data_IF_081886029590
#
_entry.id   IF_081886029590
#
_cell.length_a   1.000
_cell.length_b   1.000
_cell.length_c   1.000
_cell.angle_alpha   90.00
_cell.angle_beta   90.00
_cell.angle_gamma   90.00
#
_symmetry.space_group_name_H-M   'P 1'
#
loop_
_entity.id
_entity.type
_entity.pdbx_description
1 polymer ?
#
# COMPACT_ATOMS: atom_id res chain seq x y z
N UNK A 1 -39.84 0.03 -12.25
CA UNK A 1 -39.12 0.53 -11.33
C UNK A 1 -37.52 0.71 -11.81
N UNK A 2 -37.20 1.66 -12.07
CA UNK A 2 -36.23 1.86 -12.02
C UNK A 2 -35.21 1.38 -10.59
N UNK A 3 -34.16 0.43 -11.11
CA UNK A 3 -33.30 -0.13 -9.65
C UNK A 3 -32.21 1.16 -9.39
N UNK A 4 -32.39 1.20 -7.74
CA UNK A 4 -32.05 2.14 -6.97
C UNK A 4 -30.81 1.90 -7.00
N UNK A 5 -29.57 2.66 -7.68
CA UNK A 5 -28.12 3.13 -7.51
C UNK A 5 -27.50 2.33 -6.13
N UNK A 6 -26.58 1.30 -6.25
CA UNK A 6 -26.28 1.32 -4.60
C UNK A 6 -25.53 2.19 -3.91
N UNK A 7 -25.91 2.67 -3.12
CA UNK A 7 -25.27 3.68 -1.95
C UNK A 7 -23.43 3.21 -2.01
N UNK A 8 -22.48 4.33 -2.70
CA UNK A 8 -21.00 4.24 -2.29
C UNK A 8 -20.84 4.23 -0.77
N UNK A 9 -20.46 2.99 -0.41
CA UNK A 9 -19.97 2.51 0.59
C UNK A 9 -18.36 3.24 0.64
N UNK A 10 -17.88 4.31 1.91
CA UNK A 10 -16.66 4.72 1.56
C UNK A 10 -15.88 4.12 2.67
N UNK A 11 -14.74 4.77 2.91
CA UNK A 11 -13.64 4.22 4.07
C UNK A 11 -14.01 4.78 5.47
N UNK A 12 -14.53 6.05 5.24
CA UNK A 12 -14.92 6.48 6.37
C UNK A 12 -15.96 6.16 6.86
N UNK A 13 -16.97 5.46 5.82
CA UNK A 13 -18.25 5.16 6.75
C UNK A 13 -18.19 3.45 7.65
N UNK A 14 -16.86 2.56 6.93
CA UNK A 14 -16.73 1.77 7.71
C UNK A 14 -15.84 2.03 9.20
N UNK A 15 -14.88 2.86 9.67
CA UNK A 15 -14.27 2.87 10.70
C UNK A 15 -15.53 3.25 11.85
N UNK A 16 -16.56 3.38 11.51
CA UNK A 16 -17.22 3.59 12.78
C UNK A 16 -17.98 2.75 13.23
N UNK A 17 -17.15 1.06 12.58
CA UNK A 17 -17.79 0.01 12.96
C UNK A 17 -16.92 -1.20 13.28
N UNK A 18 -15.32 -0.61 12.82
CA UNK A 18 -14.36 -1.14 12.89
C UNK A 18 -13.52 -0.87 12.00
N UNK A 19 -11.53 -1.36 12.21
CA UNK A 19 -10.73 -1.03 11.26
C UNK A 19 -10.57 -1.93 9.96
N UNK A 20 -10.99 -1.61 8.64
CA UNK A 20 -11.60 -1.83 7.22
C UNK A 20 -9.59 -2.44 7.00
N UNK A 21 -8.87 -2.16 7.55
CA UNK A 21 -7.59 -2.68 7.31
C UNK A 21 -6.83 -3.79 8.17
N UNK A 22 -7.64 -3.49 9.11
CA UNK A 22 -7.39 -5.17 10.51
C UNK A 22 -8.14 -5.79 9.74
N UNK A 23 -9.31 -5.54 9.59
CA UNK A 23 -10.33 -6.80 9.19
C UNK A 23 -10.97 -7.11 10.25
N UNK A 24 -11.30 -6.24 11.14
CA UNK A 24 -12.18 -6.38 12.42
C UNK A 24 -13.83 -5.72 12.35
N UNK A 25 -14.00 -4.85 11.31
CA UNK A 25 -14.85 -4.44 10.80
C UNK A 25 -16.24 -5.42 11.13
N UNK A 26 -17.40 -4.71 12.11
CA UNK A 26 -18.59 -5.66 12.50
C UNK A 26 -19.13 -5.82 11.61
N UNK A 27 -19.33 -6.20 10.50
CA UNK A 27 -20.03 -6.66 8.86
C UNK A 27 -21.66 -6.23 9.31
N UNK A 28 -22.46 -6.85 10.34
CA UNK A 28 -23.36 -7.57 11.17
C UNK A 28 -24.15 -6.20 11.32
N UNK A 29 -23.01 -5.35 12.28
CA UNK A 29 -23.75 -4.15 12.30
C UNK A 29 -23.87 -2.83 11.45
N UNK A 30 -22.65 -2.69 10.74
CA UNK A 30 -22.12 -2.14 9.52
C UNK A 30 -23.73 -2.74 8.91
N UNK A 31 -23.44 -3.38 8.38
CA UNK A 31 -24.96 -3.58 7.33
C UNK A 31 -26.44 -2.87 7.66
N UNK A 32 -26.48 -2.99 8.91
CA UNK A 32 -27.89 -2.37 9.54
C UNK A 32 -27.65 -1.37 9.41
N UNK A 33 -26.87 -0.80 9.75
CA UNK A 33 -27.02 0.89 10.01
C UNK A 33 -26.21 1.89 8.18
N UNK A 34 -25.58 0.82 7.71
CA UNK A 34 -25.57 1.24 6.28
C UNK A 34 -26.21 1.36 5.64
N UNK A 35 -27.37 0.48 5.71
CA UNK A 35 -28.55 0.05 4.95
C UNK A 35 -27.79 -0.41 3.61
N UNK A 36 -26.96 -1.57 4.22
CA UNK A 36 -26.49 -2.22 2.30
C UNK A 36 -26.34 -3.70 2.66
N UNK A 37 -26.02 -4.39 1.74
CA UNK A 37 -25.60 -6.01 2.09
C UNK A 37 -24.63 -6.31 2.99
N UNK A 38 -24.35 -7.38 3.65
CA UNK A 38 -23.14 -7.81 4.11
C UNK A 38 -21.97 -7.77 3.18
N UNK A 39 -22.20 -8.45 1.71
CA UNK A 39 -21.81 -8.47 0.94
C UNK A 39 -20.95 -7.16 0.67
N UNK A 40 -21.38 -6.36 0.05
CA UNK A 40 -20.83 -4.86 0.07
C UNK A 40 -20.25 -4.32 0.99
N UNK A 41 -20.54 -4.42 2.30
CA UNK A 41 -19.66 -4.34 3.60
C UNK A 41 -18.18 -4.64 3.16
N UNK A 42 -18.12 -6.33 2.75
CA UNK A 42 -16.84 -7.14 2.73
C UNK A 42 -15.96 -6.60 1.80
N UNK A 43 -16.44 -6.49 0.70
CA UNK A 43 -16.17 -5.86 -0.47
C UNK A 43 -15.40 -4.44 -0.42
N UNK A 44 -15.96 -3.65 0.41
CA UNK A 44 -15.44 -1.88 0.84
C UNK A 44 -14.27 -2.30 1.54
N UNK A 45 -14.34 -3.29 2.29
CA UNK A 45 -12.88 -3.69 3.51
C UNK A 45 -12.04 -4.21 2.38
N UNK A 46 -12.35 -5.41 1.79
CA UNK A 46 -11.26 -5.87 0.70
C UNK A 46 -10.51 -4.67 0.10
N UNK A 47 -11.31 -4.00 -0.72
CA UNK A 47 -10.64 -2.70 -1.16
C UNK A 47 -9.89 -1.61 -0.46
N UNK A 48 -10.05 -1.50 0.87
CA UNK A 48 -9.01 -0.59 1.77
C UNK A 48 -7.95 -1.75 2.04
N UNK A 49 -7.95 -3.07 2.60
CA UNK A 49 -6.77 -4.08 1.95
C UNK A 49 -5.83 -4.09 0.97
N UNK A 50 -6.44 -3.67 -0.28
CA UNK A 50 -5.65 -3.16 -1.91
C UNK A 50 -5.30 -1.92 -1.72
N UNK A 51 -6.19 -1.22 -1.08
CA UNK A 51 -5.20 0.18 -1.13
C UNK A 51 -4.16 0.08 -0.03
N UNK A 52 -4.30 -0.34 0.91
CA UNK A 52 -3.24 -0.24 2.14
C UNK A 52 -1.90 -0.56 1.72
N UNK A 53 -1.92 -2.17 0.78
CA UNK A 53 -0.60 -2.80 0.46
C UNK A 53 0.09 -1.77 -0.98
N UNK A 54 -1.21 -0.95 -1.42
CA UNK A 54 -0.50 -0.14 -2.53
C UNK A 54 0.28 1.11 -1.97
N UNK A 55 -0.43 1.15 -0.97
CA UNK A 55 0.40 2.65 -0.28
C UNK A 55 1.93 1.98 0.26
N UNK A 56 1.84 1.20 0.56
CA UNK A 56 2.72 0.82 1.82
C UNK A 56 3.67 0.28 0.62
N UNK A 57 3.63 -0.44 -0.22
CA UNK A 57 4.57 -0.76 -1.18
C UNK A 57 5.12 0.60 -2.22
N UNK A 58 4.56 1.68 -2.16
CA UNK A 58 4.76 2.83 -2.82
C UNK A 58 5.61 3.54 -1.78
N UNK A 59 5.49 3.56 -0.31
CA UNK A 59 6.28 4.01 0.51
C UNK A 59 7.53 3.68 0.65
N UNK A 60 7.75 2.31 0.40
CA UNK A 60 8.62 1.64 0.57
C UNK A 60 9.44 1.85 -0.47
N UNK A 61 9.20 1.14 -1.64
CA UNK A 61 10.25 1.15 -2.59
C UNK A 61 10.79 2.63 -3.45
N UNK A 62 9.42 3.83 -2.94
CA UNK A 62 9.55 5.11 -3.65
C UNK A 62 8.70 5.24 -5.13
N UNK A 63 8.35 3.86 -5.50
CA UNK A 63 7.49 3.91 -6.55
C UNK A 63 6.46 4.50 -6.82
N UNK A 64 5.88 5.76 -7.05
CA UNK A 64 5.19 6.45 -6.77
C UNK A 64 3.86 6.26 -7.54
N UNK A 65 4.11 5.28 -8.73
CA UNK A 65 3.10 5.02 -9.82
C UNK A 65 2.59 3.42 -9.73
N UNK A 66 3.55 2.62 -8.73
CA UNK A 66 3.16 0.99 -8.74
C UNK A 66 1.88 0.86 -8.48
N UNK A 67 1.24 -0.26 -8.71
CA UNK A 67 0.24 -0.77 -8.88
C UNK A 67 0.45 -2.51 -8.57
N UNK A 68 0.10 -2.92 -7.05
CA UNK A 68 0.29 -3.83 -6.53
C UNK A 68 -0.94 -4.68 -6.35
N UNK A 69 -2.37 -3.32 -6.31
CA UNK A 69 -2.97 -3.87 -5.42
C UNK A 69 -4.52 -3.97 -6.44
N UNK A 70 -5.07 -2.71 -7.01
CA UNK A 70 -6.18 -2.99 -7.74
C UNK A 70 -5.90 -3.94 -9.39
N UNK A 71 -4.81 -3.77 -9.82
CA UNK A 71 -4.16 -4.36 -10.97
C UNK A 71 -4.94 -3.78 -12.26
N UNK A 72 -5.14 -3.01 -12.07
CA UNK A 72 -6.04 -2.62 -13.50
C UNK A 72 -5.36 -1.10 -14.12
N UNK A 73 -4.40 -0.53 -13.65
CA UNK A 73 -3.03 0.18 -14.01
C UNK A 73 -1.71 -0.58 -14.85
N UNK A 74 -1.91 -1.10 -16.03
CA UNK A 74 -0.62 -1.96 -17.00
C UNK A 74 0.38 -1.70 -16.67
N UNK A 75 0.68 0.25 -16.59
CA UNK A 75 2.13 1.37 -16.56
C UNK A 75 2.50 0.93 -15.18
N UNK A 76 1.37 1.00 -13.93
CA UNK A 76 1.98 0.65 -12.53
C UNK A 76 2.34 -0.16 -12.19
N UNK A 77 1.82 -1.82 -12.68
CA UNK A 77 1.98 -2.99 -12.37
C UNK A 77 3.05 -3.36 -13.17
N UNK A 78 3.60 -2.61 -14.48
CA UNK A 78 5.15 -3.14 -15.11
C UNK A 78 6.27 -2.34 -13.88
N UNK A 79 5.85 -0.56 -13.62
CA UNK A 79 6.68 -0.01 -12.74
C UNK A 79 6.76 -1.15 -11.18
N UNK A 80 5.88 -1.24 -10.42
CA UNK A 80 5.75 -2.23 -9.71
C UNK A 80 7.16 -3.32 -9.93
N UNK A 81 7.10 -4.01 -10.85
CA UNK A 81 7.77 -4.80 -11.31
C UNK A 81 9.09 -4.36 -11.26
N UNK A 82 9.13 -3.87 -12.46
CA UNK A 82 10.68 -3.51 -13.24
C UNK A 82 11.53 -2.31 -12.67
N UNK A 83 10.62 -1.48 -12.00
CA UNK A 83 10.67 -0.34 -11.67
C UNK A 83 10.93 0.98 -12.58
N UNK A 84 11.52 1.98 -12.08
CA UNK A 84 11.94 3.17 -13.17
C UNK A 84 12.98 2.56 -14.50
N UNK A 85 12.91 3.02 -15.40
CA UNK A 85 13.96 2.76 -16.26
C UNK A 85 14.64 4.40 -16.62
N UNK A 86 16.00 4.11 -17.22
CA UNK A 86 17.06 4.85 -17.44
C UNK A 86 16.17 6.62 -17.36
N UNK A 87 16.97 7.91 -17.07
CA UNK A 87 16.93 8.99 -16.95
C UNK A 87 15.29 9.28 -16.85
N UNK A 88 14.90 8.06 -15.50
CA UNK A 88 13.31 8.92 -14.98
C UNK A 88 12.36 8.12 -15.94
N UNK A 89 12.89 7.76 -16.94
CA UNK A 89 10.94 6.80 -17.71
C UNK A 89 10.37 6.03 -16.47
N UNK A 90 9.01 5.87 -16.77
CA UNK A 90 7.67 5.14 -16.58
C UNK A 90 8.43 4.13 -15.88
N UNK A 91 8.78 3.31 -16.76
CA UNK A 91 9.05 1.83 -16.45
C UNK A 91 10.73 1.49 -17.20
N UNK A 92 11.12 0.89 -16.76
CA UNK A 92 12.40 -0.34 -17.06
C UNK A 92 11.78 -1.23 -18.63
N UNK A 93 11.75 -0.20 -19.56
CA UNK A 93 11.12 -1.46 -20.78
C UNK A 93 12.31 -2.11 -21.33
N UNK A 94 13.21 -1.96 -20.61
CA UNK A 94 14.60 -3.17 -21.19
C UNK A 94 14.22 -4.54 -20.46
N UNK A 95 14.64 -4.47 -19.07
CA UNK A 95 14.28 -5.38 -18.42
C UNK A 95 12.90 -6.07 -18.71
N UNK A 96 11.66 -5.06 -18.40
CA UNK A 96 9.88 -5.56 -18.23
C UNK A 96 9.96 -6.45 -20.08
N UNK A 97 10.87 -6.17 -21.18
CA UNK A 97 11.15 -7.04 -22.67
C UNK A 97 11.74 -7.73 -22.58
N UNK A 98 12.68 -7.94 -22.09
CA UNK A 98 13.19 -9.56 -21.64
C UNK A 98 12.99 -10.29 -21.07
N UNK A 99 11.94 -10.35 -19.69
CA UNK A 99 10.95 -10.71 -19.05
C UNK A 99 10.12 -11.27 -19.48
N UNK A 100 9.19 -10.43 -20.30
CA UNK A 100 7.89 -10.98 -20.97
C UNK A 100 8.12 -10.93 -22.68
N UNK A 101 9.48 -11.64 -23.03
CA UNK A 101 9.71 -11.90 -24.35
C UNK A 101 8.81 -11.24 -25.50
N UNK A 102 8.84 -9.77 -25.04
CA UNK A 102 8.67 -8.77 -25.96
C UNK A 102 9.88 -7.36 -26.48
N UNK A 103 9.40 -6.99 -27.42
CA UNK A 103 10.22 -5.55 -27.48
C UNK A 103 10.21 -4.43 -26.38
N UNK A 104 11.12 -3.50 -26.02
CA UNK A 104 11.19 -2.47 -25.49
C UNK A 104 10.09 -1.67 -25.80
N UNK A 105 10.44 -1.28 -27.34
CA UNK A 105 9.04 -0.42 -28.20
C UNK A 105 7.54 -0.61 -27.56
N UNK A 106 7.11 -2.39 -27.83
CA UNK A 106 6.08 -2.66 -27.10
C UNK A 106 5.71 -2.42 -25.52
N UNK A 107 6.94 -2.61 -24.43
CA UNK A 107 6.99 -2.45 -23.38
C UNK A 107 6.13 -0.47 -23.34
N UNK A 108 7.00 -0.23 -23.78
CA UNK A 108 6.90 1.54 -23.74
C UNK A 108 5.11 1.58 -24.62
N UNK A 109 4.52 1.31 -25.49
CA UNK A 109 3.33 0.88 -25.78
C UNK A 109 2.05 0.76 -24.60
N UNK A 110 2.50 0.10 -23.79
CA UNK A 110 1.65 -0.26 -22.90
C UNK A 110 1.78 0.12 -22.26
N UNK A 111 2.71 0.90 -21.36
CA UNK A 111 2.94 1.90 -20.39
C UNK A 111 2.50 3.30 -20.94
N UNK A 112 2.63 3.80 -22.05
CA UNK A 112 1.90 4.79 -22.07
C UNK A 112 0.51 4.24 -22.20
N UNK A 113 -0.56 3.11 -22.65
CA UNK A 113 -1.25 2.87 -23.14
C UNK A 113 -2.26 3.09 -24.24
N UNK A 114 -1.11 3.22 -25.09
CA UNK A 114 -1.74 3.32 -26.59
C UNK A 114 -1.70 1.83 -27.52
N UNK A 115 -1.26 0.84 -26.56
CA UNK A 115 -1.42 -0.39 -26.71
C UNK A 115 -1.93 -1.13 -25.69
N UNK A 116 -2.81 -2.35 -25.60
CA UNK A 116 -2.97 -3.39 -24.76
C UNK A 116 -2.32 -4.64 -24.42
N UNK A 117 -1.56 -5.13 -23.51
CA UNK A 117 -0.74 -6.50 -23.89
C UNK A 117 -1.90 -7.47 -24.43
N UNK A 118 -1.78 -8.48 -24.83
CA UNK A 118 -2.23 -9.52 -24.60
C UNK A 118 -3.35 -10.29 -23.58
N UNK A 119 -4.15 -11.01 -23.89
CA UNK A 119 -4.34 -11.65 -22.17
C UNK A 119 -3.45 -12.65 -21.24
N UNK A 120 -2.46 -13.28 -22.28
CA UNK A 120 -1.35 -13.81 -21.87
C UNK A 120 -0.48 -13.04 -20.85
N UNK A 121 -0.02 -11.98 -21.59
CA UNK A 121 1.00 -11.35 -21.05
C UNK A 121 0.59 -10.17 -20.05
N UNK A 122 -0.90 -9.87 -19.81
CA UNK A 122 -1.45 -9.54 -19.46
C UNK A 122 -1.70 -10.08 -17.53
N UNK A 123 -1.96 -11.35 -17.88
CA UNK A 123 -2.30 -12.57 -16.79
C UNK A 123 -0.68 -12.31 -15.82
N UNK A 124 0.71 -12.53 -16.82
CA UNK A 124 1.58 -12.71 -16.54
C UNK A 124 2.30 -10.91 -15.74
N UNK A 125 1.66 -9.94 -16.18
CA UNK A 125 1.99 -8.86 -15.58
C UNK A 125 1.55 -8.64 -13.91
N UNK A 126 0.11 -9.01 -14.40
CA UNK A 126 -1.01 -9.07 -13.16
C UNK A 126 -0.14 -10.06 -11.88
N UNK A 127 0.19 -10.69 -12.24
CA UNK A 127 1.11 -12.08 -11.64
C UNK A 127 1.90 -11.48 -10.85
N UNK A 128 3.03 -11.23 -11.61
CA UNK A 128 4.28 -10.42 -10.88
C UNK A 128 3.77 -9.25 -10.13
N UNK A 129 3.06 -8.45 -10.79
CA UNK A 129 2.84 -7.43 -9.92
C UNK A 129 2.40 -7.67 -8.72
N UNK A 130 1.63 -8.70 -8.11
CA UNK A 130 0.99 -9.04 -7.43
C UNK A 130 1.97 -10.01 -5.98
N UNK A 131 3.01 -10.50 -6.97
CA UNK A 131 4.09 -11.68 -5.75
C UNK A 131 5.04 -9.96 -5.80
N UNK A 132 5.15 -9.07 -6.07
CA UNK A 132 6.06 -8.08 -5.65
C UNK A 132 5.41 -7.55 -4.47
N UNK A 133 4.72 -7.60 -3.91
CA UNK A 133 4.33 -7.09 -2.56
C UNK A 133 3.73 -8.45 -1.76
N UNK A 134 2.89 -9.66 -2.37
CA UNK A 134 2.66 -10.56 -0.99
C UNK A 134 3.39 -11.62 -1.12
N UNK A 135 4.33 -12.14 -1.52
CA UNK A 135 5.22 -12.78 -1.26
C UNK A 135 6.35 -12.24 -0.50
N UNK A 136 6.74 -13.42 0.75
CA UNK A 136 8.43 -12.88 1.42
C UNK A 136 9.54 -12.64 0.49
N UNK A 137 9.58 -13.09 -0.82
CA UNK A 137 10.81 -12.45 -1.10
C UNK A 137 10.73 -11.42 -2.04
N UNK A 138 9.14 -11.04 -2.55
CA UNK A 138 9.09 -10.06 -3.38
C UNK A 138 8.83 -8.55 -2.12
N UNK A 139 8.67 -8.60 -0.79
CA UNK A 139 8.66 -7.59 0.38
C UNK A 139 10.44 -7.38 0.21
N UNK A 140 11.02 -8.65 0.71
CA UNK A 140 12.74 -8.23 0.63
C UNK A 140 13.28 -7.48 -0.68
N UNK A 141 12.70 -8.32 -1.80
CA UNK A 141 13.15 -7.56 -3.02
C UNK A 141 12.85 -5.43 -2.78
N UNK A 142 11.44 -5.58 -2.47
CA UNK A 142 11.03 -3.92 -2.07
C UNK A 142 11.79 -3.13 -1.07
N UNK A 143 12.38 -4.42 0.10
CA UNK A 143 12.96 -3.21 1.25
C UNK A 143 14.48 -3.18 0.83
N UNK A 144 14.95 -4.48 -0.30
CA UNK A 144 16.05 -3.85 -0.43
C UNK A 144 16.26 -2.33 -1.45
N UNK A 145 15.27 -2.43 -2.15
CA UNK A 145 15.31 -1.28 -3.18
C UNK A 145 15.00 0.03 -1.98
N UNK A 146 14.40 0.04 -1.12
CA UNK A 146 14.72 1.43 0.50
C UNK A 146 16.08 1.31 0.37
N UNK A 147 16.66 0.18 0.90
CA UNK A 147 17.64 -0.05 1.81
C UNK A 147 18.97 0.99 0.64
N UNK A 148 18.65 0.39 -0.57
CA UNK A 148 19.49 0.93 -1.37
C UNK A 148 19.41 2.48 -1.91
N UNK A 149 18.42 2.81 -1.73
CA UNK A 149 17.98 4.28 -2.52
C UNK A 149 18.46 5.71 -1.29
N UNK A 150 19.06 6.56 -1.96
CA UNK A 150 19.66 7.69 -1.53
C UNK A 150 18.91 7.62 0.09
N UNK A 151 17.45 7.82 -0.05
CA UNK A 151 16.93 7.81 1.27
C UNK A 151 16.85 7.27 2.33
N UNK A 152 16.65 5.78 1.99
CA UNK A 152 17.31 4.39 2.50
C UNK A 152 18.58 4.61 3.35
N UNK A 153 19.07 4.89 2.58
CA UNK A 153 20.62 5.00 2.84
C UNK A 153 21.23 6.02 4.47
N UNK A 154 20.25 7.40 4.02
CA UNK A 154 20.24 8.37 4.56
C UNK A 154 19.70 7.84 6.21
N UNK A 155 18.56 7.30 5.89
CA UNK A 155 17.67 6.78 7.30
C UNK A 155 18.01 5.37 7.91
N UNK A 156 18.87 4.44 7.31
CA UNK A 156 19.87 3.32 8.26
C UNK A 156 21.13 3.97 8.63
N UNK A 157 21.19 5.37 8.06
CA UNK A 157 22.52 6.16 9.02
C UNK A 157 22.42 6.49 10.30
N UNK A 158 21.41 7.72 9.78
CA UNK A 158 20.88 8.86 10.99
C UNK A 158 19.58 8.49 11.46
N UNK A 159 18.87 7.39 11.52
CA UNK A 159 17.63 7.59 11.49
C UNK A 159 16.63 8.36 10.94
N UNK A 160 15.10 7.76 10.98
CA UNK A 160 14.23 9.03 9.89
C UNK A 160 13.14 9.33 10.90
N UNK A 161 11.88 9.74 10.29
CA UNK A 161 10.32 9.65 10.38
C UNK A 161 9.67 8.98 9.62
N UNK A 162 8.42 8.00 10.19
CA UNK A 162 7.53 7.72 9.66
C UNK A 162 6.48 9.17 9.07
N UNK A 163 5.47 8.71 8.25
CA UNK A 163 5.00 9.66 8.07
C UNK A 163 3.66 8.87 7.97
N UNK A 164 2.61 8.64 8.03
CA UNK A 164 1.07 7.85 8.19
C UNK A 164 0.11 9.45 7.66
N UNK A 165 -0.76 9.11 6.35
CA UNK A 165 -1.83 9.65 6.44
C UNK A 165 -3.05 8.32 6.70
N UNK A 166 -4.16 9.05 7.00
CA UNK A 166 -5.44 8.23 7.41
C UNK A 166 -6.13 8.72 8.02
N UNK A 167 -7.39 7.70 8.24
CA UNK A 167 -8.36 7.55 9.83
C UNK A 167 -7.49 6.59 10.63
N UNK A 168 -7.13 7.46 11.51
CA UNK A 168 -6.62 6.47 12.75
C UNK A 168 -6.52 7.78 14.26
N UNK A 169 -6.54 7.13 15.06
CA UNK A 169 -6.25 7.90 16.49
C UNK A 169 -6.46 6.50 17.69
N UNK A 170 -6.59 7.31 19.06
CA UNK A 170 -6.73 6.60 19.97
C UNK A 170 -7.99 5.83 19.95
N UNK A 171 -8.02 4.58 20.61
CA UNK A 171 -8.91 3.75 20.67
C UNK A 171 -10.60 4.36 20.91
N UNK A 172 -11.34 3.28 20.49
CA UNK A 172 -12.96 3.43 20.82
C UNK A 172 -13.37 4.55 19.61
N UNK A 173 -12.74 5.25 18.57
CA UNK A 173 -13.48 5.84 17.94
C UNK A 173 -13.94 7.57 17.78
N UNK A 174 -13.64 7.58 19.38
CA UNK A 174 -13.82 9.02 19.76
C UNK A 174 -13.58 10.09 19.15
N UNK A 175 -12.45 10.08 18.79
CA UNK A 175 -11.45 10.97 18.44
C UNK A 175 -10.77 10.59 16.80
N UNK A 176 -11.16 9.12 16.28
CA UNK A 176 -10.82 9.08 15.55
C UNK A 176 -11.27 10.07 13.60
N UNK A 177 -10.15 10.67 13.58
CA UNK A 177 -9.87 11.61 11.89
C UNK A 177 -9.18 11.28 11.16
N UNK A 178 -9.21 11.75 10.18
CA UNK A 178 -8.58 12.03 9.03
C UNK A 178 -7.05 12.37 10.16
N UNK A 179 -5.91 12.35 9.57
CA UNK A 179 -4.69 12.47 10.29
C UNK A 179 -4.01 12.25 9.50
N UNK A 180 -2.73 13.43 9.60
CA UNK A 180 -1.12 13.51 9.16
C UNK A 180 -0.20 13.64 10.37
N UNK A 181 0.46 11.87 10.28
CA UNK A 181 0.83 12.17 12.01
C UNK A 181 2.49 11.61 11.39
N UNK A 182 3.56 12.16 11.84
CA UNK A 182 4.64 11.93 11.74
C UNK A 182 5.13 11.62 13.15
N UNK A 183 5.55 10.24 13.26
CA UNK A 183 6.78 9.94 14.25
C UNK A 183 7.88 11.01 14.58
N UNK A 184 8.22 10.50 16.09
CA UNK A 184 9.33 11.36 16.41
C UNK A 184 10.21 9.89 15.44
N UNK A 185 11.72 10.70 15.45
CA UNK A 185 12.73 10.07 14.57
C UNK A 185 12.88 8.53 15.17
N UNK A 186 12.77 7.34 14.25
CA UNK A 186 12.94 6.29 14.42
C UNK A 186 14.35 6.06 14.33
N UNK A 187 15.61 5.07 15.27
CA UNK A 187 16.23 4.93 15.32
C UNK A 187 16.93 4.11 13.55
N UNK A 188 17.97 3.61 13.49
CA UNK A 188 18.33 2.71 12.15
C UNK A 188 17.66 1.74 12.52
N UNK A 189 17.90 0.82 14.25
CA UNK A 189 17.39 -0.37 14.44
C UNK A 189 16.31 -0.78 14.13
N UNK A 190 15.29 0.82 14.35
CA UNK A 190 13.48 0.46 14.28
C UNK A 190 13.04 0.67 13.03
N UNK A 191 14.18 1.33 12.11
CA UNK A 191 13.78 1.32 10.77
C UNK A 191 13.86 0.32 10.18
N UNK A 192 15.10 -0.57 10.36
CA UNK A 192 15.12 -2.08 10.13
C UNK A 192 14.13 -3.29 10.28
N UNK A 193 13.63 -2.80 11.72
CA UNK A 193 12.82 -3.89 12.00
C UNK A 193 11.38 -3.64 11.45
N UNK A 194 10.66 -2.44 11.01
CA UNK A 194 9.94 -2.05 10.62
C UNK A 194 9.86 -2.88 8.95
N UNK A 195 11.17 -2.62 8.26
CA UNK A 195 11.60 -3.57 7.33
C UNK A 195 11.23 -5.10 7.22
N UNK A 196 11.95 -5.53 8.18
CA UNK A 196 11.55 -6.58 8.86
C UNK A 196 10.21 -7.40 9.05
N UNK A 197 9.58 -6.48 9.50
CA UNK A 197 8.13 -6.42 9.69
C UNK A 197 7.69 -6.54 9.08
N UNK A 198 7.61 -5.94 7.92
CA UNK A 198 6.92 -6.08 6.34
C UNK A 198 7.60 -7.36 5.69
N UNK A 199 8.86 -7.51 5.41
CA UNK A 199 9.09 -8.75 4.83
C UNK A 199 8.76 -9.85 5.66
N UNK A 200 8.25 -10.12 6.82
CA UNK A 200 8.55 -11.17 7.15
C UNK A 200 6.16 -11.21 7.58
N UNK A 201 5.57 -10.60 8.14
CA UNK A 201 4.50 -10.71 8.34
C UNK A 201 3.39 -9.76 7.22
N UNK A 202 4.41 -9.00 6.43
CA UNK A 202 3.49 -8.24 5.30
C UNK A 202 2.43 -6.94 5.60
N UNK A 203 1.68 -6.76 4.76
CA UNK A 203 0.93 -5.46 5.32
C UNK A 203 0.28 -5.75 6.61
N UNK A 204 -0.07 -6.50 7.00
CA UNK A 204 -0.47 -6.63 8.71
C UNK A 204 0.92 -6.74 9.55
N UNK A 205 2.02 -7.33 9.16
CA UNK A 205 3.30 -7.53 9.81
C UNK A 205 3.36 -5.60 10.07
N UNK A 206 4.08 -4.84 9.24
CA UNK A 206 4.26 -3.72 9.01
C UNK A 206 3.41 -3.05 9.47
N UNK A 207 1.49 -2.92 9.62
CA UNK A 207 0.50 -2.21 10.40
C UNK A 207 0.78 -2.73 12.06
N UNK A 208 1.84 -3.87 12.34
CA UNK A 208 0.91 -4.41 13.82
C UNK A 208 2.30 -3.22 14.63
N UNK A 209 3.57 -3.22 13.75
CA UNK A 209 4.94 -2.57 14.15
C UNK A 209 4.53 -1.05 14.27
N UNK A 210 3.80 -0.35 13.16
CA UNK A 210 3.54 0.75 13.51
C UNK A 210 2.70 1.00 14.60
N UNK A 211 1.28 0.14 14.60
CA UNK A 211 0.72 0.20 16.24
C UNK A 211 1.68 0.39 16.94
N UNK A 212 2.39 -0.49 17.45
CA UNK A 212 3.16 -0.33 18.47
C UNK A 212 4.21 0.88 18.50
N UNK A 213 4.57 1.23 17.82
CA UNK A 213 5.30 2.52 17.68
C UNK A 213 4.56 3.81 17.82
N UNK A 214 3.14 3.61 17.59
CA UNK A 214 2.15 4.90 17.43
C UNK A 214 1.47 4.98 19.62
N UNK A 215 1.83 3.68 19.34
CA UNK A 215 1.22 3.17 21.17
C UNK A 215 1.99 3.85 22.14
N UNK A 216 3.56 3.52 21.90
CA UNK A 216 4.48 3.55 22.79
C UNK A 216 4.88 5.18 22.47
N UNK A 217 4.88 5.65 21.69
CA UNK A 217 5.96 7.18 21.49
C UNK A 217 4.74 8.58 21.57
N UNK A 218 3.30 8.23 20.67
CA UNK A 218 2.52 9.57 20.74
C UNK A 218 1.51 9.32 22.09
N UNK A 219 0.82 8.72 22.53
CA UNK A 219 -0.29 9.47 23.53
C UNK A 219 -0.53 8.38 24.60
N UNK A 220 0.98 7.35 24.62
CA UNK A 220 0.81 6.64 25.31
C UNK A 220 -0.86 5.59 25.63
N UNK A 221 -1.61 5.29 24.55
CA UNK A 221 -3.16 4.45 24.47
C UNK A 221 -2.54 3.98 23.51
N UNK A 222 -3.53 2.86 23.42
CA UNK A 222 -3.60 1.86 22.34
C UNK A 222 -4.25 2.75 21.53
N UNK A 223 -3.60 2.58 20.15
CA UNK A 223 -3.49 3.32 18.45
C UNK A 223 -4.03 2.19 17.57
N UNK A 224 -4.99 3.06 16.88
CA UNK A 224 -6.10 2.37 15.71
C UNK A 224 -5.81 2.77 14.38
N UNK A 225 -5.42 2.50 13.66
CA UNK A 225 -5.81 2.47 12.23
C UNK A 225 -6.66 2.03 10.83
N UNK A 226 -7.94 3.00 11.13
CA UNK A 226 -9.08 2.48 10.31
C UNK A 226 -8.56 2.46 9.17
N UNK A 227 -7.82 3.72 8.30
CA UNK A 227 -6.95 3.34 6.98
C UNK A 227 -5.69 3.82 7.05
N UNK A 228 -5.15 3.53 6.16
CA UNK A 228 -3.69 4.10 5.40
C UNK A 228 -4.14 4.59 4.38
N UNK A 229 -4.03 6.38 3.88
CA UNK A 229 -3.91 6.74 2.41
C UNK A 229 -2.66 6.75 1.94
N UNK A 230 -1.64 7.45 2.88
CA UNK A 230 -0.58 7.92 2.60
C UNK A 230 0.79 7.30 3.14
N UNK A 231 1.83 6.83 3.35
CA UNK A 231 2.84 6.18 3.92
C UNK A 231 4.28 6.26 3.55
N UNK A 232 5.21 6.89 4.01
CA UNK A 232 6.55 7.38 3.44
C UNK A 232 7.79 7.49 4.74
N UNK A 233 8.58 7.22 4.62
CA UNK A 233 9.51 6.86 5.32
C UNK A 233 11.27 7.74 4.94
N UNK A 234 11.52 8.97 5.90
CA UNK A 234 12.27 9.90 5.76
C UNK A 234 11.71 11.47 6.52
N UNK A 235 12.99 12.42 5.95
CA UNK A 235 12.10 13.74 6.62
C UNK A 235 12.06 14.36 5.46
N UNK A 236 11.89 14.31 4.29
CA UNK A 236 11.33 14.81 3.30
C UNK A 236 10.98 13.77 2.01
N UNK A 237 9.43 14.53 1.20
CA UNK A 237 9.23 12.93 0.55
C UNK A 237 9.77 13.57 -1.05
#
# INVERSE_FOLDING_TARGET
MAPRRPRKINSSSLVDYGSPVNRDVNIDEASRKLRVSKTAVRKAMRQEVVNLRSVIYRGITGRRQADVGELTNVMGMLQAVYGYGPRGSKVNAKAAAEALGVSSATVRRWANGSQQPSPDHLKAIKTAARQAASTKAGRRAATAIFRNSERGRKALAHGARIHISGYQGPQNYAWERDRDVSSDPLTPTEIEELLRAYEEGGDKGLLDYLTDIMDTRYLGAEWEFGTISDFWIGDRR
#
